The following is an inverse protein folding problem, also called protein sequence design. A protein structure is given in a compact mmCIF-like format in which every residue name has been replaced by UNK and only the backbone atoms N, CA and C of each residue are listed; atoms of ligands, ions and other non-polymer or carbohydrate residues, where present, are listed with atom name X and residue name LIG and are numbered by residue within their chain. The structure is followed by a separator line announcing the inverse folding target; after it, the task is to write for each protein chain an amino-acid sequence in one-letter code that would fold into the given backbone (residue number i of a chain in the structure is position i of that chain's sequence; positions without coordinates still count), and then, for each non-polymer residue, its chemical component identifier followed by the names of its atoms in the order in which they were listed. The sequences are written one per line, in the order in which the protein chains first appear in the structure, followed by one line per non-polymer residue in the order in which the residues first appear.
data_IF_503877003580
#
_entry.id   IF_503877003580
#
_cell.length_a   1.000
_cell.length_b   1.000
_cell.length_c   1.000
_cell.angle_alpha   90.00
_cell.angle_beta   90.00
_cell.angle_gamma   90.00
#
_symmetry.space_group_name_H-M   'P 1'
#
loop_
_entity.id
_entity.type
_entity.pdbx_description
1 polymer ?
#
# COMPACT_ATOMS: atom_id res chain seq x y z
N UNK A 1 11.86 -4.17 -32.87
CA UNK A 1 12.38 -4.08 -31.79
C UNK A 1 12.13 -3.41 -30.95
N UNK A 2 11.57 -2.91 -29.70
CA UNK A 2 11.80 -1.11 -29.25
C UNK A 2 13.40 -1.64 -28.35
N UNK A 3 13.90 -0.24 -28.34
CA UNK A 3 15.13 -0.51 -27.38
C UNK A 3 14.94 -0.57 -25.90
N UNK A 4 15.61 -1.62 -25.49
CA UNK A 4 15.73 -1.84 -24.19
C UNK A 4 16.14 -0.41 -23.00
N UNK A 5 14.94 0.06 -22.47
CA UNK A 5 15.54 1.53 -21.92
C UNK A 5 16.14 0.63 -20.54
N UNK A 6 17.90 1.33 -20.25
CA UNK A 6 18.57 0.57 -19.50
C UNK A 6 18.60 1.52 -18.16
N UNK A 7 19.19 1.64 -16.83
CA UNK A 7 19.24 2.68 -16.09
C UNK A 7 17.80 2.69 -15.05
N UNK A 8 18.08 3.68 -14.12
CA UNK A 8 16.94 3.34 -13.52
C UNK A 8 15.79 4.27 -13.64
N UNK A 9 14.14 4.44 -13.30
CA UNK A 9 13.32 4.89 -13.69
C UNK A 9 12.33 5.55 -12.43
N UNK A 10 12.37 7.00 -12.43
CA UNK A 10 11.91 7.54 -10.87
C UNK A 10 10.38 7.45 -10.99
N UNK A 11 10.23 7.83 -9.65
CA UNK A 11 8.29 8.34 -9.92
C UNK A 11 8.34 8.54 -8.50
N UNK A 12 7.30 9.77 -8.41
CA UNK A 12 6.82 10.43 -6.89
C UNK A 12 5.58 9.46 -6.54
N UNK A 13 5.26 8.79 -4.87
CA UNK A 13 3.82 8.59 -4.47
C UNK A 13 3.06 10.19 -4.52
N UNK A 14 1.85 10.20 -5.14
CA UNK A 14 0.87 11.26 -4.84
C UNK A 14 0.09 11.15 -3.24
N UNK A 15 0.38 9.54 -3.03
CA UNK A 15 -0.06 9.89 -1.34
C UNK A 15 1.08 9.82 -0.27
N UNK A 16 1.86 9.44 -0.21
CA UNK A 16 3.43 9.59 0.57
C UNK A 16 4.40 10.44 0.45
N UNK A 17 4.47 11.08 -0.91
CA UNK A 17 5.57 11.84 -1.45
C UNK A 17 6.52 11.27 -1.22
N UNK A 18 6.99 9.43 -1.24
CA UNK A 18 8.01 8.79 -1.49
C UNK A 18 8.70 8.91 -2.92
N UNK A 19 9.34 9.40 -2.90
CA UNK A 19 10.65 8.93 -4.62
C UNK A 19 10.86 7.31 -4.62
N UNK A 20 10.37 6.81 -5.46
CA UNK A 20 10.84 5.33 -5.66
C UNK A 20 11.46 5.73 -6.86
N UNK A 21 12.94 5.23 -6.52
CA UNK A 21 13.79 4.32 -7.59
C UNK A 21 14.04 3.10 -8.40
N UNK A 22 13.62 2.57 -9.57
CA UNK A 22 13.47 1.68 -10.01
C UNK A 22 14.24 0.99 -11.32
N UNK A 23 14.96 -0.14 -11.26
CA UNK A 23 15.92 -0.04 -12.45
C UNK A 23 14.88 -0.71 -13.50
N UNK A 24 15.18 -0.03 -14.85
CA UNK A 24 14.77 -0.42 -16.05
C UNK A 24 15.04 -1.90 -16.30
N UNK A 25 13.36 -2.24 -16.95
CA UNK A 25 12.58 -1.92 -18.12
C UNK A 25 11.13 -1.98 -17.38
N UNK A 26 10.98 -1.78 -15.97
CA UNK A 26 9.80 -1.58 -15.35
C UNK A 26 9.55 -0.16 -15.57
N UNK A 27 8.33 0.55 -16.06
CA UNK A 27 7.84 1.62 -16.00
C UNK A 27 7.03 2.10 -15.12
N UNK A 28 6.28 1.49 -13.84
CA UNK A 28 5.32 1.62 -12.90
C UNK A 28 5.63 0.81 -11.65
N UNK A 29 5.96 1.22 -11.17
CA UNK A 29 6.33 1.07 -9.52
C UNK A 29 4.41 0.74 -8.38
N UNK A 30 4.66 0.03 -7.40
CA UNK A 30 3.59 0.07 -6.36
C UNK A 30 4.85 0.77 -4.82
N UNK A 31 4.31 1.45 -4.80
CA UNK A 31 4.08 2.24 -3.48
C UNK A 31 3.55 1.11 -2.21
N UNK A 32 4.25 1.30 -1.19
CA UNK A 32 4.03 0.51 0.32
C UNK A 32 3.91 0.76 0.98
N UNK A 33 3.36 2.53 1.16
CA UNK A 33 2.77 3.50 2.12
C UNK A 33 1.54 2.58 2.66
N UNK A 34 0.71 2.30 2.11
CA UNK A 34 -0.25 1.18 2.42
C UNK A 34 -0.13 0.17 3.85
N UNK A 35 0.83 -0.08 3.99
CA UNK A 35 1.66 -1.33 4.62
C UNK A 35 1.88 -0.15 6.00
N UNK A 36 1.98 1.09 6.25
CA UNK A 36 2.29 1.81 7.36
C UNK A 36 1.33 2.55 7.88
N UNK A 37 1.34 2.98 9.14
CA UNK A 37 0.07 3.78 9.85
C UNK A 37 0.26 5.51 9.44
N UNK A 38 -0.66 6.08 8.96
CA UNK A 38 -0.81 7.24 8.40
C UNK A 38 -0.53 8.02 10.01
N UNK A 39 -1.04 7.42 10.94
CA UNK A 39 -1.39 8.20 12.41
C UNK A 39 0.32 8.07 13.39
N UNK A 40 1.04 6.94 13.58
CA UNK A 40 2.16 6.78 14.01
C UNK A 40 3.44 6.01 13.12
N UNK A 41 3.00 5.81 11.88
CA UNK A 41 4.36 5.35 11.00
C UNK A 41 4.91 4.06 11.18
N UNK A 42 4.18 3.52 12.25
CA UNK A 42 5.00 1.79 12.17
C UNK A 42 4.14 1.05 11.53
N UNK A 43 4.63 -0.28 10.88
CA UNK A 43 3.88 -1.24 10.03
C UNK A 43 3.02 -1.62 10.52
N UNK A 44 1.81 -1.70 9.40
CA UNK A 44 0.76 -2.58 9.84
C UNK A 44 0.69 -3.77 9.90
N UNK A 45 -0.36 -4.81 10.20
CA UNK A 45 -0.29 -6.47 10.55
C UNK A 45 -1.49 -6.28 9.80
N UNK A 46 -1.31 -7.12 8.60
CA UNK A 46 -2.54 -7.71 7.34
C UNK A 46 -3.87 -8.05 8.36
N UNK A 47 -5.18 -7.11 8.28
CA UNK A 47 -6.30 -7.82 8.42
C UNK A 47 -7.38 -8.63 7.82
N UNK A 48 -7.17 -9.81 7.60
CA UNK A 48 -8.05 -11.24 7.38
C UNK A 48 -9.14 -10.43 7.71
N UNK A 49 -10.05 -10.42 6.91
CA UNK A 49 -11.59 -10.54 7.62
C UNK A 49 -12.11 -11.36 7.57
N UNK A 50 -12.71 -11.51 8.94
CA UNK A 50 -13.77 -13.17 9.32
C UNK A 50 -14.68 -12.79 8.83
N UNK A 51 -14.81 -13.94 7.59
CA UNK A 51 -15.71 -14.55 6.71
C UNK A 51 -16.80 -15.31 7.26
N UNK A 52 -16.71 -15.71 8.53
CA UNK A 52 -17.54 -16.59 9.18
C UNK A 52 -18.71 -15.79 9.63
N UNK A 53 -19.73 -16.23 8.56
CA UNK A 53 -21.18 -15.53 8.60
C UNK A 53 -21.56 -15.40 10.55
N UNK A 54 -20.83 -15.97 11.40
CA UNK A 54 -21.38 -15.52 12.39
C UNK A 54 -20.85 -14.84 13.81
N UNK A 55 -19.85 -14.19 12.34
CA UNK A 55 -18.88 -13.30 13.37
C UNK A 55 -18.47 -12.16 12.41
N UNK A 56 -19.45 -12.05 11.48
CA UNK A 56 -19.35 -11.41 10.33
C UNK A 56 -19.58 -9.55 10.55
N UNK A 57 -18.47 -8.84 11.15
CA UNK A 57 -19.15 -7.45 11.65
C UNK A 57 -18.77 -6.81 10.13
N UNK A 58 -20.18 -6.65 10.15
CA UNK A 58 -20.59 -5.41 8.82
C UNK A 58 -20.04 -4.16 8.61
N UNK A 59 -19.84 -3.72 10.18
CA UNK A 59 -19.65 -2.41 10.72
C UNK A 59 -18.29 -2.04 10.54
N UNK A 60 -17.29 -3.38 10.85
CA UNK A 60 -15.53 -3.03 9.97
C UNK A 60 -15.49 -3.22 8.68
N UNK A 61 -16.44 -4.23 8.20
CA UNK A 61 -16.32 -3.94 6.52
C UNK A 61 -15.36 -4.64 5.78
N UNK A 62 -15.82 -5.66 4.92
CA UNK A 62 -14.56 -6.64 3.77
C UNK A 62 -13.75 -5.33 3.47
N UNK A 63 -13.34 -4.17 3.46
CA UNK A 63 -12.56 -3.13 3.03
C UNK A 63 -11.60 -2.94 3.96
N UNK A 64 -11.49 -3.09 4.90
CA UNK A 64 -9.97 -3.15 6.30
C UNK A 64 -8.78 -4.47 5.11
N UNK A 65 -7.53 -3.66 4.95
CA UNK A 65 -6.87 -4.04 4.53
C UNK A 65 -5.95 -4.48 5.76
N UNK A 66 -5.20 -4.40 6.56
CA UNK A 66 -5.05 -3.50 7.38
C UNK A 66 -5.01 -3.00 8.68
N UNK A 67 -4.27 -3.57 10.07
CA UNK A 67 -4.67 -2.82 11.07
C UNK A 67 -3.30 -2.29 12.03
N UNK A 68 -3.54 -1.17 12.58
CA UNK A 68 -2.29 -1.24 13.54
C UNK A 68 -3.35 -0.92 15.32
N UNK A 69 -2.34 -1.44 15.97
CA UNK A 69 -2.38 -1.61 17.08
C UNK A 69 -1.79 -0.78 18.21
N UNK A 70 -1.02 -0.27 17.65
CA UNK A 70 0.39 0.35 18.18
C UNK A 70 -0.18 1.40 19.34
N UNK A 71 -1.36 1.78 19.01
CA UNK A 71 -2.64 2.74 19.66
C UNK A 71 -4.22 2.48 19.69
N UNK A 72 -5.06 3.37 19.95
CA UNK A 72 -6.36 3.07 19.65
C UNK A 72 -6.86 2.04 18.50
N UNK A 73 -7.29 0.52 17.97
CA UNK A 73 -7.32 0.68 16.82
C UNK A 73 -7.48 1.17 15.57
N UNK A 74 -6.43 1.09 14.56
CA UNK A 74 -6.83 1.54 13.51
C UNK A 74 -6.76 0.62 12.16
N UNK A 75 -8.40 0.82 11.84
CA UNK A 75 -8.54 -0.07 10.64
C UNK A 75 -8.10 0.53 9.57
N UNK A 76 -7.35 0.34 8.67
CA UNK A 76 -6.83 0.96 7.03
C UNK A 76 -8.02 0.27 5.97
N UNK A 77 -8.05 0.87 5.14
CA UNK A 77 -8.64 0.57 3.90
C UNK A 77 -7.66 1.31 2.86
N UNK A 78 -6.43 1.42 3.05
CA UNK A 78 -5.53 1.74 2.42
C UNK A 78 -5.25 0.64 1.38
N UNK A 79 -5.65 1.01 -0.02
CA UNK A 79 -4.85 0.19 -1.19
C UNK A 79 -3.38 0.80 -1.46
N UNK A 80 -2.97 -0.56 -2.53
CA UNK A 80 -1.44 -0.29 -2.83
C UNK A 80 -1.44 1.35 -3.94
N UNK A 81 -0.57 1.97 -3.87
CA UNK A 81 -0.85 3.21 -5.28
C UNK A 81 0.22 2.50 -5.97
N UNK A 82 -0.20 2.73 -7.33
CA UNK A 82 0.60 2.78 -8.56
C UNK A 82 1.24 3.97 -8.84
N UNK A 83 2.69 4.19 -9.25
CA UNK A 83 3.37 4.97 -9.02
C UNK A 83 3.94 4.62 -10.81
N UNK A 84 3.66 5.95 -11.56
CA UNK A 84 4.34 5.71 -12.82
C UNK A 84 5.63 6.08 -12.76
N UNK A 85 7.00 5.14 -13.35
CA UNK A 85 8.19 6.03 -13.57
C UNK A 85 8.45 6.55 -14.73
N UNK A 86 8.81 7.73 -14.53
CA UNK A 86 10.04 8.51 -15.93
C UNK A 86 11.37 7.92 -16.07
#
# INVERSE_FOLDING_TARGET
MTVPKVGFAEGTCSKCGRLLIIKRPVDLAVCLCYEYCPLCGAKMTPYPPDLTPTTYESEKGLHVLYVCNNHTPYYSKQKPVEVRLS
#
